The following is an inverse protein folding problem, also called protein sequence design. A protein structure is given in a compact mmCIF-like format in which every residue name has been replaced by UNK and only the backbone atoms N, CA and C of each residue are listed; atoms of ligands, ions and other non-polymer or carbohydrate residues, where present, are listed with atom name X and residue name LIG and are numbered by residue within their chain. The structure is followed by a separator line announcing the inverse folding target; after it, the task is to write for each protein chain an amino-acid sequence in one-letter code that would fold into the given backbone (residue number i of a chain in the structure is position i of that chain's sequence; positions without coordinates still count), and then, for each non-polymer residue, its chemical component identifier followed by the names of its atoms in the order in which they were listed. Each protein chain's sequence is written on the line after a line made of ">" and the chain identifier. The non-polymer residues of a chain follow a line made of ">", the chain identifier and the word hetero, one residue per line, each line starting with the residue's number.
data_IF_408824454869
#
_entry.id   IF_408824454869
#
_cell.length_a   1.000
_cell.length_b   1.000
_cell.length_c   1.000
_cell.angle_alpha   90.00
_cell.angle_beta   90.00
_cell.angle_gamma   90.00
#
_symmetry.space_group_name_H-M   'P 1'
#
loop_
_entity.id
_entity.type
_entity.pdbx_description
1 polymer ?
#
# COMPACT_ATOMS: atom_id res chain seq x y z
N UNK A 1 7.55 -16.11 -16.09
CA UNK A 1 5.69 -15.29 -15.88
C UNK A 1 6.16 -14.50 -14.63
N UNK A 2 5.44 -13.71 -14.74
CA UNK A 2 5.00 -12.55 -13.85
C UNK A 2 4.51 -12.89 -12.91
N UNK A 3 4.67 -13.01 -11.33
CA UNK A 3 4.29 -12.94 -10.55
C UNK A 3 3.25 -11.96 -10.29
N UNK A 4 1.97 -12.44 -9.48
CA UNK A 4 0.98 -11.22 -9.42
C UNK A 4 0.76 -11.34 -7.58
N UNK A 5 1.08 -11.90 -7.02
CA UNK A 5 1.18 -12.24 -5.33
C UNK A 5 2.77 -12.46 -4.68
N UNK A 6 2.58 -12.07 -3.57
CA UNK A 6 3.69 -12.01 -2.68
C UNK A 6 2.96 -11.80 -1.61
N UNK A 7 4.44 -12.77 -0.80
CA UNK A 7 4.18 -12.63 0.74
C UNK A 7 5.48 -12.43 1.44
N UNK A 8 5.69 -11.90 1.93
CA UNK A 8 7.18 -12.24 2.99
C UNK A 8 7.05 -10.99 4.32
N UNK A 9 8.45 -10.98 4.24
CA UNK A 9 9.13 -10.10 5.92
C UNK A 9 9.58 -8.99 6.14
N UNK A 10 9.42 -7.76 6.19
CA UNK A 10 10.34 -6.68 5.67
C UNK A 10 10.54 -6.57 7.36
N UNK A 11 11.45 -5.78 7.71
CA UNK A 11 11.76 -5.43 9.13
C UNK A 11 11.76 -3.99 9.09
N UNK A 12 11.14 -3.03 9.87
CA UNK A 12 11.54 -1.89 10.50
C UNK A 12 12.34 -0.91 10.64
N UNK A 13 13.71 -0.10 10.01
CA UNK A 13 14.77 0.17 10.13
C UNK A 13 14.55 0.95 11.30
N UNK A 14 15.81 1.93 11.90
CA UNK A 14 15.51 2.52 12.86
C UNK A 14 14.52 4.15 12.86
N UNK A 15 14.50 4.47 11.30
CA UNK A 15 13.99 5.49 11.07
C UNK A 15 12.51 5.26 10.93
N UNK A 16 12.08 3.75 11.04
CA UNK A 16 10.47 3.66 11.10
C UNK A 16 10.63 3.27 9.11
N UNK A 17 11.91 3.17 8.36
CA UNK A 17 11.47 2.66 7.33
C UNK A 17 11.48 1.38 6.91
N UNK A 18 10.90 0.77 5.82
CA UNK A 18 10.87 -0.69 4.93
C UNK A 18 11.76 -0.40 3.86
N UNK A 19 12.07 -1.66 3.38
CA UNK A 19 12.27 -2.31 2.34
C UNK A 19 11.10 -2.53 1.75
N UNK A 20 10.55 -2.32 0.57
CA UNK A 20 10.22 -2.76 -0.26
C UNK A 20 10.25 -3.79 -1.19
N UNK A 21 10.13 -5.42 -1.58
CA UNK A 21 10.59 -6.42 -1.61
C UNK A 21 10.94 -6.41 -3.03
N UNK A 22 11.68 -6.85 -3.99
CA UNK A 22 11.95 -6.49 -5.65
C UNK A 22 10.34 -7.35 -5.92
N UNK A 23 10.52 -8.42 -5.36
CA UNK A 23 8.98 -9.20 -6.13
C UNK A 23 8.00 -8.05 -6.29
N UNK A 24 7.54 -7.57 -5.33
CA UNK A 24 6.30 -6.36 -4.95
C UNK A 24 6.79 -5.06 -5.68
N UNK A 25 8.03 -4.66 -5.79
CA UNK A 25 8.42 -3.43 -6.91
C UNK A 25 7.62 -3.78 -8.26
N UNK A 26 7.73 -5.30 -8.67
CA UNK A 26 7.50 -5.31 -9.99
C UNK A 26 6.32 -5.76 -10.45
N UNK A 27 5.65 -6.34 -9.23
CA UNK A 27 3.94 -6.84 -9.09
C UNK A 27 3.62 -5.36 -9.58
N UNK A 28 3.83 -3.95 -8.88
CA UNK A 28 3.32 -2.65 -9.08
C UNK A 28 3.84 -1.87 -9.94
N UNK A 29 5.03 -2.55 -10.37
CA UNK A 29 6.28 -1.12 -11.49
C UNK A 29 6.39 0.08 -10.57
N UNK A 30 6.84 -0.62 -9.17
CA UNK A 30 7.27 0.81 -8.19
C UNK A 30 9.01 1.28 -8.80
N UNK A 31 9.30 2.27 -8.70
CA UNK A 31 10.32 2.89 -9.62
C UNK A 31 11.15 3.97 -8.80
N UNK A 32 12.20 4.07 -8.46
CA UNK A 32 12.85 5.15 -7.95
C UNK A 32 12.08 6.76 -7.90
N UNK A 33 11.35 7.21 -6.93
CA UNK A 33 11.23 8.90 -7.46
C UNK A 33 9.57 8.53 -7.44
N UNK A 34 9.13 7.16 -7.17
CA UNK A 34 7.72 7.00 -7.40
C UNK A 34 6.77 7.49 -5.80
N UNK A 35 5.65 8.10 -5.88
CA UNK A 35 4.55 8.71 -4.93
C UNK A 35 3.79 7.69 -5.36
N UNK A 36 3.36 7.33 -3.78
CA UNK A 36 2.00 6.40 -3.65
C UNK A 36 1.73 6.92 -2.24
N UNK A 37 0.33 6.80 -1.91
CA UNK A 37 -0.43 7.02 -0.69
C UNK A 37 -0.68 6.29 0.20
N UNK A 38 -0.29 6.27 1.29
CA UNK A 38 0.32 4.97 2.64
C UNK A 38 -1.13 5.72 3.09
N UNK A 39 -2.25 4.55 3.02
CA UNK A 39 -3.43 4.28 4.30
C UNK A 39 -3.21 3.76 4.65
N UNK A 40 -4.07 3.86 6.20
CA UNK A 40 -3.84 3.45 7.59
C UNK A 40 -5.12 2.98 8.23
N UNK A 41 -5.14 2.03 8.55
CA UNK A 41 -6.31 2.14 9.73
C UNK A 41 -5.99 0.99 11.10
N UNK A 42 -6.57 1.00 12.43
CA UNK A 42 -5.76 0.24 13.44
C UNK A 42 -6.08 -0.47 13.32
N UNK A 43 -7.05 -0.92 12.67
CA UNK A 43 -7.84 -2.69 12.93
C UNK A 43 -7.76 -3.03 11.34
N UNK A 44 -7.50 -2.45 10.03
CA UNK A 44 -7.20 -3.50 8.77
C UNK A 44 -6.00 -3.03 8.54
N UNK A 45 -4.89 -2.33 8.86
CA UNK A 45 -3.65 -2.25 8.62
C UNK A 45 -2.95 -1.16 7.69
N UNK A 46 -1.88 -1.24 7.09
CA UNK A 46 -1.36 -0.46 5.87
C UNK A 46 -1.54 -0.79 4.59
N UNK A 47 -1.96 0.15 3.51
CA UNK A 47 -1.78 -0.26 2.77
C UNK A 47 -0.82 1.00 1.68
N UNK A 48 -0.48 0.72 0.67
CA UNK A 48 0.28 1.45 -0.57
C UNK A 48 -0.01 1.26 -1.49
N UNK A 49 -1.20 2.47 -1.53
CA UNK A 49 -1.29 2.47 -3.56
C UNK A 49 -1.31 3.34 -4.51
N UNK A 50 -1.03 3.37 -5.84
CA UNK A 50 -1.44 4.18 -6.81
C UNK A 50 -2.44 5.06 -6.84
N UNK A 51 -2.15 6.71 -7.16
CA UNK A 51 -2.74 7.23 -6.91
C UNK A 51 -4.11 7.29 -7.46
N UNK A 52 -4.01 6.56 -8.49
CA UNK A 52 -5.38 6.24 -9.51
C UNK A 52 -6.08 5.44 -9.03
N UNK A 53 -5.85 4.47 -7.64
CA UNK A 53 -6.97 3.35 -7.63
C UNK A 53 -6.91 3.66 -5.82
N UNK A 54 -7.08 5.31 -5.71
CA UNK A 54 -7.24 6.03 -4.42
C UNK A 54 -8.70 5.25 -3.84
N UNK A 55 -9.69 5.53 -4.51
CA UNK A 55 -10.99 5.34 -4.24
C UNK A 55 -11.25 4.02 -4.06
N UNK A 56 -10.90 3.32 -4.08
CA UNK A 56 -11.05 1.51 -4.20
C UNK A 56 -10.17 1.23 -2.93
N UNK A 57 -8.80 1.63 -2.67
CA UNK A 57 -8.15 1.64 -1.82
C UNK A 57 -8.37 2.20 -0.11
N UNK A 58 -9.11 3.66 -0.78
CA UNK A 58 -9.78 4.08 0.43
C UNK A 58 -10.74 3.48 1.34
N UNK A 59 -11.89 3.26 0.15
CA UNK A 59 -12.81 2.13 1.02
C UNK A 59 -12.70 1.09 1.46
N UNK A 60 -11.70 0.01 0.85
CA UNK A 60 -11.05 -0.84 1.66
C UNK A 60 -10.91 -0.92 2.87
N UNK A 61 -9.65 0.15 3.33
CA UNK A 61 -8.32 0.45 4.51
C UNK A 61 -9.51 1.27 5.45
N UNK A 62 -10.13 2.43 4.35
CA UNK A 62 -10.65 3.39 5.47
C UNK A 62 -11.97 3.19 6.26
N UNK A 63 -12.67 2.29 5.50
CA UNK A 63 -13.73 2.03 5.89
C UNK A 63 -15.01 3.04 5.08
N UNK A 64 -14.60 3.36 3.94
CA UNK A 64 -15.27 4.01 2.87
C UNK A 64 -16.27 5.16 3.61
N UNK A 65 -16.94 5.48 3.18
CA UNK A 65 -17.54 5.82 2.85
C UNK A 65 -18.39 6.88 3.17
N UNK A 66 -18.51 7.00 3.67
CA UNK A 66 -18.70 7.41 3.02
C UNK A 66 -18.88 8.20 3.83
N UNK A 67 -18.98 8.19 3.69
CA UNK A 67 -19.79 8.76 4.05
C UNK A 67 -19.83 9.33 4.37
N UNK A 68 -20.64 9.16 4.70
CA UNK A 68 -20.60 9.96 5.11
C UNK A 68 -20.68 10.68 5.88
N UNK A 69 -20.50 10.88 6.22
CA UNK A 69 -21.02 10.91 6.81
C UNK A 69 -20.65 11.46 6.92
N UNK A 70 -20.85 11.78 6.88
CA UNK A 70 -20.82 11.90 7.52
C UNK A 70 -20.74 12.10 7.68
#
# INVERSE_FOLDING_TARGET
>A
MKKNKYMGISKVGEKGQIVIPKEVRDIFDINPGDSWIVLADSKKGIALVKSDVIEAATNNILGGSNDKDK
#
